data_IF_620848950925
#
_entry.id   IF_620848950925
#
_cell.length_a   1.000
_cell.length_b   1.000
_cell.length_c   1.000
_cell.angle_alpha   90.00
_cell.angle_beta   90.00
_cell.angle_gamma   90.00
#
_symmetry.space_group_name_H-M   'P 1'
#
loop_
_entity.id
_entity.type
_entity.pdbx_description
1 polymer ?
#
# COMPACT_ATOMS: atom_id res chain seq x y z
N UNK A 1 -22.54 -5.23 -20.57
CA UNK A 1 -21.37 -4.31 -21.07
C UNK A 1 -20.72 -4.86 -21.25
N UNK A 2 -20.32 -5.83 -22.58
CA UNK A 2 -18.97 -6.21 -23.08
C UNK A 2 -17.56 -5.32 -23.78
N UNK A 3 -16.79 -5.81 -22.65
CA UNK A 3 -15.36 -4.21 -22.25
C UNK A 3 -14.52 -4.94 -22.95
N UNK A 4 -14.92 -6.31 -23.88
CA UNK A 4 -13.60 -6.95 -25.04
C UNK A 4 -12.49 -7.41 -23.66
N UNK A 5 -11.44 -8.04 -24.29
CA UNK A 5 -10.39 -8.45 -23.70
C UNK A 5 -8.92 -7.55 -24.26
N UNK A 6 -9.52 -6.11 -24.38
CA UNK A 6 -8.66 -5.12 -25.26
C UNK A 6 -8.42 -4.09 -23.86
N UNK A 7 -6.88 -3.41 -23.98
CA UNK A 7 -6.75 -2.53 -22.44
C UNK A 7 -7.87 -1.57 -23.11
N UNK A 8 -8.29 -0.99 -21.91
CA UNK A 8 -8.89 0.48 -22.54
C UNK A 8 -7.03 1.25 -22.41
N UNK A 9 -7.70 2.54 -22.97
CA UNK A 9 -6.47 3.51 -23.78
C UNK A 9 -6.09 4.29 -22.57
N UNK A 10 -6.82 4.58 -21.95
CA UNK A 10 -5.94 5.17 -20.72
C UNK A 10 -5.80 4.45 -19.77
N UNK A 11 -6.24 3.00 -19.39
CA UNK A 11 -5.34 1.90 -18.74
C UNK A 11 -3.63 2.20 -18.41
N UNK A 12 -3.56 2.64 -17.00
CA UNK A 12 -1.76 2.94 -17.23
C UNK A 12 -1.02 1.34 -17.40
N UNK A 13 0.50 1.78 -17.72
CA UNK A 13 0.94 0.61 -18.53
C UNK A 13 1.15 -0.45 -17.32
N UNK A 14 1.17 -0.60 -16.12
CA UNK A 14 0.97 -1.64 -15.10
C UNK A 14 -0.57 -2.54 -15.58
N UNK A 15 -1.34 -1.47 -15.77
CA UNK A 15 -2.88 -2.49 -15.86
C UNK A 15 -3.08 -2.69 -17.04
N UNK A 16 -2.71 -2.15 -17.95
CA UNK A 16 -2.45 -3.12 -19.15
C UNK A 16 -2.01 -4.08 -19.03
N UNK A 17 -0.64 -4.38 -18.69
CA UNK A 17 0.29 -5.88 -18.31
C UNK A 17 -0.72 -6.47 -17.59
N UNK A 18 -1.12 -6.26 -16.56
CA UNK A 18 -1.97 -7.04 -15.89
C UNK A 18 -3.12 -7.23 -16.69
N UNK A 19 -4.00 -7.01 -18.00
CA UNK A 19 -5.26 -7.67 -18.62
C UNK A 19 -4.80 -8.21 -19.72
N UNK A 20 -3.41 -7.95 -20.16
CA UNK A 20 -2.62 -8.30 -21.08
C UNK A 20 -1.72 -9.69 -20.75
N UNK A 21 -1.40 -9.96 -19.44
CA UNK A 21 -0.38 -11.10 -18.94
C UNK A 21 -0.37 -12.03 -19.72
N UNK A 22 0.31 -12.76 -20.60
CA UNK A 22 -0.28 -14.10 -21.16
C UNK A 22 0.42 -15.21 -20.14
N UNK A 23 1.12 -14.95 -18.77
CA UNK A 23 1.30 -15.43 -17.44
C UNK A 23 -0.05 -15.49 -16.61
N UNK A 24 -0.72 -16.73 -16.57
CA UNK A 24 -1.90 -17.03 -14.99
C UNK A 24 -1.60 -15.95 -14.25
N UNK A 25 -1.96 -15.61 -12.94
CA UNK A 25 -2.20 -14.90 -11.88
C UNK A 25 -1.88 -15.87 -10.77
N UNK A 26 -0.57 -16.88 -10.54
CA UNK A 26 -0.52 -17.30 -9.63
C UNK A 26 0.68 -17.01 -8.55
N UNK A 27 1.02 -15.45 -9.16
CA UNK A 27 2.09 -14.84 -7.86
C UNK A 27 1.00 -14.09 -6.61
N UNK A 28 0.91 -14.81 -5.43
CA UNK A 28 -0.15 -13.95 -4.80
C UNK A 28 0.21 -14.97 -3.25
N UNK A 29 0.75 -13.74 -2.45
CA UNK A 29 1.28 -14.44 -1.01
C UNK A 29 -0.14 -14.47 -0.33
N UNK A 30 -0.31 -15.26 0.69
CA UNK A 30 -1.40 -15.27 1.95
C UNK A 30 -1.05 -14.30 2.29
N UNK A 31 -0.65 -13.46 2.92
CA UNK A 31 -0.43 -12.30 3.43
C UNK A 31 -0.88 -10.98 2.21
N UNK A 32 -0.93 -11.03 1.46
CA UNK A 32 -0.97 -9.98 0.18
C UNK A 32 0.65 -9.56 0.45
N UNK A 33 0.67 -8.57 0.21
CA UNK A 33 2.00 -7.56 -0.01
C UNK A 33 2.81 -7.67 1.59
N UNK A 34 2.15 -8.33 2.52
CA UNK A 34 2.75 -8.13 3.77
C UNK A 34 3.92 -9.27 3.56
N UNK A 35 4.04 -9.90 3.02
CA UNK A 35 4.75 -10.81 2.81
C UNK A 35 6.17 -9.97 1.88
N UNK A 36 5.44 -9.32 1.01
CA UNK A 36 7.42 -8.41 0.81
C UNK A 36 7.63 -7.70 1.82
N UNK A 37 6.82 -7.14 2.70
CA UNK A 37 7.90 -5.33 3.49
C UNK A 37 8.17 -6.73 4.58
N UNK A 38 7.77 -7.87 5.04
CA UNK A 38 8.19 -8.94 6.17
C UNK A 38 9.77 -9.16 5.74
N UNK A 39 9.71 -9.60 4.44
CA UNK A 39 11.18 -10.10 4.09
C UNK A 39 12.09 -9.08 4.23
N UNK A 40 11.82 -7.81 3.59
CA UNK A 40 12.76 -6.80 3.43
C UNK A 40 13.20 -6.46 5.02
N UNK A 41 12.30 -6.32 5.72
CA UNK A 41 12.74 -6.41 7.37
C UNK A 41 13.33 -7.07 7.68
N UNK A 42 12.94 -8.17 7.54
CA UNK A 42 13.94 -9.68 7.81
C UNK A 42 15.42 -9.73 7.45
N UNK A 43 15.45 -9.25 5.97
CA UNK A 43 16.62 -9.23 5.68
C UNK A 43 17.36 -8.11 6.01
N UNK A 44 16.94 -6.84 6.71
CA UNK A 44 17.70 -5.96 6.90
C UNK A 44 17.89 -5.91 8.92
N UNK A 45 16.96 -6.41 9.23
CA UNK A 45 17.07 -6.84 10.92
C UNK A 45 16.39 -7.65 11.15
N UNK A 46 16.77 -8.95 11.19
CA UNK A 46 16.82 -10.54 11.56
C UNK A 46 16.04 -10.80 12.98
N UNK A 47 16.79 -10.49 13.71
CA UNK A 47 16.27 -10.41 14.67
C UNK A 47 14.56 -9.80 15.17
N UNK A 48 14.18 -8.85 14.22
CA UNK A 48 12.66 -8.50 14.44
C UNK A 48 11.86 -9.90 13.75
N UNK A 49 12.45 -10.60 12.90
CA UNK A 49 11.61 -11.68 11.98
C UNK A 49 12.10 -12.79 11.88
N UNK A 50 12.38 -13.48 13.21
CA UNK A 50 13.51 -14.84 12.96
C UNK A 50 12.28 -15.74 12.02
N UNK A 51 13.02 -16.77 11.91
CA UNK A 51 13.33 -17.93 10.55
C UNK A 51 13.61 -17.70 9.52
N UNK A 52 13.40 -18.54 8.31
CA UNK A 52 13.44 -18.60 6.90
C UNK A 52 12.80 -19.11 5.97
N UNK A 53 12.94 -18.53 5.14
CA UNK A 53 12.24 -18.75 3.16
C UNK A 53 10.73 -18.18 3.80
N UNK A 54 9.86 -18.56 2.77
CA UNK A 54 8.68 -17.88 2.57
C UNK A 54 7.35 -19.10 3.31
N UNK A 55 7.64 -19.61 3.45
CA UNK A 55 6.69 -20.54 4.36
C UNK A 55 6.52 -20.05 5.99
N UNK A 56 7.86 -19.11 6.09
CA UNK A 56 7.63 -18.96 8.18
C UNK A 56 6.90 -17.29 8.17
N UNK A 57 7.24 -16.57 7.05
CA UNK A 57 6.97 -15.52 6.56
C UNK A 57 5.34 -15.34 7.14
N UNK A 58 4.56 -15.43 7.01
CA UNK A 58 2.71 -15.00 7.04
C UNK A 58 2.66 -15.49 8.54
N UNK A 59 3.30 -16.31 9.63
CA UNK A 59 2.96 -16.93 10.52
C UNK A 59 3.77 -16.19 11.91
N UNK A 60 5.27 -16.19 11.21
CA UNK A 60 5.85 -15.44 12.50
C UNK A 60 5.68 -14.45 13.13
N UNK A 61 5.40 -14.56 14.14
CA UNK A 61 5.25 -12.80 14.82
C UNK A 61 6.49 -11.82 14.81
N UNK A 62 6.07 -10.80 14.22
CA UNK A 62 6.94 -9.62 14.24
C UNK A 62 7.61 -9.07 15.95
N UNK A 63 8.75 -9.06 16.59
CA UNK A 63 9.32 -8.68 17.39
C UNK A 63 9.39 -7.41 17.02
N UNK A 64 8.49 -6.22 17.38
CA UNK A 64 8.87 -4.72 17.53
C UNK A 64 9.69 -4.16 17.86
N UNK A 65 10.19 -4.61 19.32
CA UNK A 65 11.16 -4.40 20.13
C UNK A 65 12.39 -4.02 19.61
N UNK A 66 12.75 -5.07 18.83
CA UNK A 66 13.94 -5.22 17.36
C UNK A 66 14.05 -4.20 16.78
N UNK A 67 13.02 -3.54 16.02
CA UNK A 67 13.19 -2.98 14.83
C UNK A 67 13.91 -1.60 15.59
N UNK A 68 13.97 -1.10 16.31
CA UNK A 68 14.77 -0.03 17.04
C UNK A 68 16.12 0.23 17.95
N UNK A 69 16.55 -0.68 17.90
CA UNK A 69 17.92 -1.23 18.49
C UNK A 69 18.95 -0.16 18.43
N UNK A 70 20.04 0.22 19.64
CA UNK A 70 21.14 1.14 19.57
C UNK A 70 22.02 0.15 18.97
N UNK A 71 22.45 0.95 18.01
CA UNK A 71 24.15 0.32 17.98
C UNK A 71 23.88 -0.63 16.43
N UNK A 72 22.71 -1.00 16.28
CA UNK A 72 22.32 -1.84 15.14
C UNK A 72 22.60 -1.29 13.83
N UNK A 73 22.94 -1.90 12.66
CA UNK A 73 23.28 -1.63 11.53
C UNK A 73 22.12 -1.18 10.77
N UNK A 74 21.40 -1.27 10.93
CA UNK A 74 19.56 -0.81 10.50
C UNK A 74 18.41 -0.32 11.91
N UNK A 75 18.21 0.67 11.79
CA UNK A 75 17.58 1.49 12.62
C UNK A 75 16.06 1.58 11.78
N UNK A 76 14.93 0.97 12.49
CA UNK A 76 13.47 1.46 11.75
C UNK A 76 12.54 1.75 13.23
N UNK A 77 12.67 2.60 13.15
CA UNK A 77 11.87 3.77 14.08
C UNK A 77 10.30 3.83 13.75
N UNK A 78 9.32 3.24 14.21
CA UNK A 78 8.18 3.43 14.06
C UNK A 78 7.88 4.96 14.84
N UNK A 79 6.15 5.48 14.43
CA UNK A 79 5.80 6.51 14.84
C UNK A 79 6.32 7.29 14.75
N UNK A 80 7.21 8.34 13.80
CA UNK A 80 8.18 9.12 13.98
C UNK A 80 8.18 9.68 12.63
N UNK A 81 6.90 10.76 12.82
CA UNK A 81 6.58 11.19 11.61
C UNK A 81 8.02 12.51 11.01
N UNK A 82 8.09 12.37 10.13
CA UNK A 82 9.24 13.49 10.06
C UNK A 82 8.43 14.98 9.45
N UNK A 83 8.95 16.22 9.53
CA UNK A 83 8.34 17.02 9.81
C UNK A 83 9.45 18.46 9.14
N UNK A 84 10.60 17.71 9.16
CA UNK A 84 11.61 19.11 8.28
C UNK A 84 12.73 18.18 7.87
N UNK A 85 13.52 18.61 7.03
CA UNK A 85 14.77 18.40 6.58
C UNK A 85 15.05 19.30 6.00
N UNK A 86 16.79 19.78 6.09
CA UNK A 86 17.14 20.75 5.66
C UNK A 86 18.60 20.52 5.69
N UNK A 87 19.14 21.24 4.62
CA UNK A 87 20.97 20.91 4.73
C UNK A 87 21.54 21.72 5.86
N UNK A 88 22.71 21.28 5.98
CA UNK A 88 23.07 22.08 7.21
C UNK A 88 24.13 22.74 6.75
N UNK A 89 23.91 23.81 5.99
CA UNK A 89 24.26 24.96 5.09
C UNK A 89 23.65 24.98 3.21
N UNK A 90 23.99 25.66 2.31
CA UNK A 90 23.88 25.59 1.14
C UNK A 90 23.73 24.15 0.52
N UNK A 91 22.65 24.03 0.09
CA UNK A 91 22.28 22.14 -0.50
C UNK A 91 23.31 21.59 -1.26
N UNK A 92 23.96 22.43 -2.34
CA UNK A 92 25.10 22.30 -3.07
C UNK A 92 26.56 21.89 -2.43
N UNK A 93 26.92 22.10 -1.73
CA UNK A 93 27.93 22.20 -0.70
C UNK A 93 27.94 21.46 0.67
N UNK A 94 26.97 21.39 1.14
CA UNK A 94 26.68 21.00 2.60
C UNK A 94 26.95 19.24 2.59
N UNK A 95 27.42 18.99 3.80
CA UNK A 95 27.81 17.89 4.06
C UNK A 95 27.14 17.48 5.21
N UNK A 96 25.99 17.44 5.45
CA UNK A 96 25.11 16.56 6.27
C UNK A 96 23.65 17.64 6.13
N UNK A 97 22.88 16.41 6.44
CA UNK A 97 21.59 16.91 6.33
C UNK A 97 20.67 16.42 7.78
N UNK A 98 20.10 17.73 8.44
CA UNK A 98 19.30 17.58 9.44
C UNK A 98 17.79 17.20 9.17
N UNK A 99 17.43 16.01 10.07
CA UNK A 99 15.85 15.47 9.76
C UNK A 99 15.77 15.70 11.14
N UNK A 100 14.24 17.02 11.56
CA UNK A 100 13.37 16.40 12.60
C UNK A 100 11.82 15.95 12.38
N UNK A 101 11.52 15.38 13.51
CA UNK A 101 10.19 14.49 13.35
C UNK A 101 10.08 14.28 14.91
N UNK A 102 8.49 14.37 14.96
CA UNK A 102 7.54 13.81 16.01
C UNK A 102 7.73 13.01 16.45
N UNK A 103 7.79 12.47 17.54
CA UNK A 103 7.54 11.22 18.44
C UNK A 103 6.85 11.07 19.61
N UNK A 104 5.85 10.65 20.31
CA UNK A 104 5.28 10.98 21.21
C UNK A 104 4.93 12.86 21.58
N UNK A 105 5.04 13.32 20.21
CA UNK A 105 3.99 14.92 20.99
C UNK A 105 5.65 15.31 20.97
N UNK A 106 7.19 15.06 21.10
CA UNK A 106 8.21 15.81 21.31
C UNK A 106 8.77 15.79 19.87
N UNK A 107 8.95 17.05 19.46
CA UNK A 107 10.29 17.07 18.66
C UNK A 107 11.49 16.63 18.97
N UNK A 108 11.95 16.12 17.70
CA UNK A 108 13.65 15.06 18.12
C UNK A 108 13.82 15.53 16.48
N UNK A 109 15.44 15.27 16.94
CA UNK A 109 16.38 15.41 15.67
C UNK A 109 17.66 14.69 15.04
N UNK A 110 17.60 14.39 14.31
CA UNK A 110 18.82 13.84 13.76
C UNK A 110 19.83 14.26 12.49
N UNK A 111 20.80 14.21 12.42
CA UNK A 111 21.68 14.54 11.70
C UNK A 111 22.13 13.29 10.75
N UNK A 112 22.51 13.47 9.29
CA UNK A 112 22.73 12.44 8.54
C UNK A 112 23.66 13.07 7.79
N UNK A 113 24.62 12.16 7.06
CA UNK A 113 25.66 12.64 5.90
C UNK A 113 24.01 12.89 4.22
N UNK A 114 23.38 11.89 4.59
CA UNK A 114 22.56 11.38 3.44
C UNK A 114 21.10 11.04 3.50
N UNK A 115 20.28 11.61 2.61
CA UNK A 115 18.90 11.15 2.90
C UNK A 115 17.93 11.10 2.37
N UNK A 116 16.83 10.25 1.62
CA UNK A 116 15.83 9.62 0.78
C UNK A 116 14.79 9.72 1.47
N UNK A 117 13.93 10.80 0.62
CA UNK A 117 12.49 10.85 0.89
C UNK A 117 11.65 9.66 0.29
N UNK A 118 11.36 8.44 0.77
CA UNK A 118 10.83 7.54 0.10
C UNK A 118 9.66 7.91 0.62
N UNK A 119 8.73 8.78 0.57
CA UNK A 119 7.35 8.69 0.92
C UNK A 119 6.56 9.05 0.67
N UNK A 120 5.18 9.91 0.79
CA UNK A 120 4.18 10.19 -0.37
C UNK A 120 4.19 11.87 -1.17
N UNK A 121 4.94 11.12 -2.14
CA UNK A 121 5.53 12.64 -2.76
C UNK A 121 5.02 14.09 -2.56
N UNK A 122 3.45 14.14 -2.49
CA UNK A 122 3.07 14.97 -2.05
C UNK A 122 3.29 15.88 -1.01
N UNK A 123 4.09 14.94 0.02
CA UNK A 123 4.14 15.80 1.59
C UNK A 123 5.69 16.16 1.38
N UNK A 124 5.82 15.88 0.41
CA UNK A 124 8.25 16.68 0.25
C UNK A 124 8.22 18.02 0.22
N UNK A 125 7.35 19.02 -0.24
CA UNK A 125 7.26 20.11 -0.40
C UNK A 125 7.17 20.89 0.77
N UNK A 126 6.34 20.14 1.78
CA UNK A 126 6.08 20.34 2.82
C UNK A 126 7.24 20.31 4.23
N UNK A 127 8.18 19.30 3.41
CA UNK A 127 9.50 19.67 5.16
C UNK A 127 10.21 20.08 4.50
N UNK A 128 10.89 20.66 3.56
CA UNK A 128 11.56 21.08 2.85
C UNK A 128 11.28 22.61 2.37
N UNK A 129 12.53 23.64 2.23
CA UNK A 129 11.86 25.21 1.58
C UNK A 129 13.05 24.86 0.23
N UNK A 130 13.87 23.55 -0.14
CA UNK A 130 15.23 23.85 -0.91
C UNK A 130 15.07 23.20 -2.18
N UNK A 131 13.62 22.84 -2.25
CA UNK A 131 13.16 22.59 -3.74
C UNK A 131 12.76 23.70 -5.02
N UNK A 132 13.48 23.53 -6.03
CA UNK A 132 12.87 24.17 -7.04
C UNK A 132 11.70 24.39 -7.21
N UNK A 133 11.01 25.41 -7.83
CA UNK A 133 9.10 25.73 -8.09
C UNK A 133 9.03 24.35 -9.16
N UNK A 134 9.79 24.20 -10.57
CA UNK A 134 9.12 23.10 -10.87
C UNK A 134 9.22 21.59 -10.64
N UNK A 135 10.35 21.44 -9.70
CA UNK A 135 9.75 20.43 -8.71
C UNK A 135 8.54 20.22 -8.13
N UNK A 136 8.19 21.45 -7.38
CA UNK A 136 7.23 21.40 -6.21
C UNK A 136 6.04 21.19 -7.10
N UNK A 137 6.07 21.98 -8.20
CA UNK A 137 4.55 22.09 -9.49
C UNK A 137 4.47 20.32 -9.40
N UNK A 138 5.53 19.76 -10.12
CA UNK A 138 6.23 17.92 -10.22
C UNK A 138 5.18 17.28 -9.47
N UNK A 139 5.79 17.49 -8.64
CA UNK A 139 5.41 16.65 -6.64
C UNK A 139 3.77 16.90 -7.26
N UNK A 140 2.89 18.02 -6.82
CA UNK A 140 1.77 18.26 -7.04
C UNK A 140 0.87 18.36 -8.11
N UNK A 141 1.42 17.52 -9.00
CA UNK A 141 0.67 17.60 -10.57
C UNK A 141 -0.44 16.00 -9.93
N UNK A 142 0.33 15.50 -9.67
CA UNK A 142 -0.48 13.83 -9.42
C UNK A 142 -1.13 13.27 -8.43
N UNK A 143 -2.19 13.68 -8.99
CA UNK A 143 -3.39 12.95 -7.81
C UNK A 143 -3.80 11.70 -8.08
N UNK A 144 -4.00 11.20 -6.95
CA UNK A 144 -4.38 9.88 -6.19
C UNK A 144 -5.69 9.81 -6.95
N UNK A 145 -5.93 8.17 -6.97
CA UNK A 145 -7.36 7.84 -7.26
C UNK A 145 -7.91 6.66 -5.89
N UNK A 146 -8.66 7.41 -5.34
CA UNK A 146 -9.38 6.71 -3.75
C UNK A 146 -9.77 5.34 -4.39
N UNK A 147 -9.36 4.97 -3.28
CA UNK A 147 -9.69 3.31 -3.46
C UNK A 147 -10.43 3.07 -1.81
N UNK A 148 -11.33 2.56 -1.96
CA UNK A 148 -11.63 1.67 -0.49
C UNK A 148 -11.72 0.18 -0.39
N UNK A 149 -10.81 -0.33 0.37
CA UNK A 149 -11.18 -1.95 0.71
C UNK A 149 -12.14 -2.48 1.91
N UNK A 150 -12.93 -3.16 1.74
CA UNK A 150 -13.75 -3.80 2.84
C UNK A 150 -12.99 -5.22 2.98
N UNK A 151 -12.68 -5.60 3.92
CA UNK A 151 -12.86 -7.10 4.24
C UNK A 151 -13.67 -7.68 5.55
N UNK A 152 -14.96 -8.66 4.67
CA UNK A 152 -15.99 -9.30 5.47
C UNK A 152 -15.58 -10.66 5.81
N UNK A 153 -15.58 -11.22 7.04
CA UNK A 153 -15.95 -12.56 7.79
C UNK A 153 -16.91 -12.85 7.67
N UNK A 154 -17.35 -13.99 6.24
CA UNK A 154 -18.78 -14.73 6.64
C UNK A 154 -18.56 -15.96 7.35
N UNK A 155 -19.43 -16.51 7.61
CA UNK A 155 -19.29 -18.03 8.61
C UNK A 155 -19.34 -18.56 7.59
N UNK A 156 -19.70 -19.01 6.00
CA UNK A 156 -19.04 -19.97 5.24
C UNK A 156 -19.31 -19.22 3.97
N UNK A 157 -18.82 -19.85 2.44
CA UNK A 157 -19.31 -19.26 1.12
C UNK A 157 -20.01 -20.46 0.75
N UNK A 158 -20.65 -21.19 1.26
CA UNK A 158 -21.88 -22.56 0.36
C UNK A 158 -22.47 -21.52 -0.76
N UNK A 159 -23.13 -20.26 -0.39
CA UNK A 159 -24.20 -20.00 -1.70
C UNK A 159 -22.81 -19.21 -2.97
N UNK A 160 -21.97 -18.90 -2.80
CA UNK A 160 -20.98 -19.12 -3.86
C UNK A 160 -20.66 -20.16 -4.41
N UNK A 161 -20.04 -21.12 -3.54
CA UNK A 161 -20.34 -22.50 -4.18
C UNK A 161 -21.32 -23.27 -4.76
N UNK A 162 -22.40 -23.27 -4.48
CA UNK A 162 -23.54 -23.78 -5.41
C UNK A 162 -23.75 -22.86 -6.53
N UNK A 163 -23.87 -21.84 -6.80
CA UNK A 163 -23.99 -20.60 -8.35
C UNK A 163 -22.21 -20.54 -8.62
N UNK A 164 -21.59 -21.87 -8.23
CA UNK A 164 -20.05 -21.98 -9.40
C UNK A 164 -19.43 -20.55 -9.52
N UNK A 165 -19.60 -19.56 -8.29
CA UNK A 165 -18.77 -18.66 -8.62
C UNK A 165 -18.09 -17.92 -7.62
N UNK A 166 -16.80 -16.95 -7.81
CA UNK A 166 -15.61 -17.03 -6.54
C UNK A 166 -15.84 -15.39 -5.99
N UNK A 167 -17.18 -14.80 -7.11
CA UNK A 167 -17.42 -13.21 -6.76
C UNK A 167 -18.15 -12.91 -7.68
N UNK A 168 -18.75 -11.64 -7.73
CA UNK A 168 -19.50 -11.06 -8.63
C UNK A 168 -19.57 -9.58 -8.13
N UNK A 169 -19.96 -8.80 -9.50
CA UNK A 169 -19.90 -7.58 -9.69
C UNK A 169 -21.32 -6.58 -9.28
N UNK A 170 -21.62 -5.72 -9.01
CA UNK A 170 -22.22 -4.78 -8.61
C UNK A 170 -22.59 -3.29 -9.33
N UNK A 171 -22.69 -3.06 -10.25
CA UNK A 171 -22.32 -1.97 -10.85
C UNK A 171 -23.08 -0.81 -10.00
N UNK A 172 -24.60 -1.14 -10.08
CA UNK A 172 -25.77 0.15 -9.42
C UNK A 172 -25.49 0.00 -7.72
N UNK A 173 -24.94 -0.53 -6.89
CA UNK A 173 -24.50 -0.59 -5.96
C UNK A 173 -23.24 0.01 -5.61
N UNK A 174 -23.51 0.57 -4.02
CA UNK A 174 -22.19 1.27 -3.16
C UNK A 174 -21.18 0.32 -3.93
N UNK A 175 -20.94 -0.96 -3.32
CA UNK A 175 -19.69 -1.43 -3.59
C UNK A 175 -19.48 -2.18 -5.20
N UNK A 176 -18.49 -2.04 -5.78
CA UNK A 176 -18.45 -2.46 -7.07
C UNK A 176 -18.59 -3.91 -7.40
N UNK A 177 -18.07 -4.55 -6.34
CA UNK A 177 -18.49 -6.49 -6.08
C UNK A 177 -17.79 -6.99 -5.35
N UNK A 178 -18.09 -8.08 -4.68
CA UNK A 178 -17.76 -8.68 -3.60
C UNK A 178 -16.87 -9.95 -4.91
N UNK A 179 -15.24 -10.46 -4.36
CA UNK A 179 -14.75 -11.77 -4.16
C UNK A 179 -14.14 -12.24 -3.11
N UNK A 180 -14.06 -13.64 -3.26
CA UNK A 180 -13.24 -14.54 -2.17
C UNK A 180 -11.63 -14.72 -2.59
N UNK A 181 -11.09 -14.42 -1.00
CA UNK A 181 -9.65 -13.95 -1.53
C UNK A 181 -8.73 -15.11 -2.30
N UNK A 182 -7.74 -15.11 -2.62
CA UNK A 182 -7.31 -16.23 -3.86
C UNK A 182 -6.54 -17.36 -2.55
N UNK A 183 -7.23 -18.63 -2.84
CA UNK A 183 -6.85 -19.92 -2.44
C UNK A 183 -5.09 -20.07 -1.90
N UNK A 184 -4.65 -19.22 -1.12
CA UNK A 184 -2.91 -19.67 -1.30
C UNK A 184 -2.34 -20.05 0.15
N UNK A 185 -2.23 -21.28 0.41
CA UNK A 185 -1.90 -21.91 1.63
C UNK A 185 0.27 -21.89 1.53
N UNK A 186 0.27 -21.49 2.43
CA UNK A 186 2.37 -21.93 2.77
C UNK A 186 2.49 -22.06 4.23
N UNK A 187 3.48 -22.80 4.24
CA UNK A 187 3.77 -23.69 5.37
C UNK A 187 2.64 -23.68 6.03
N UNK A 188 2.79 -23.20 7.81
CA UNK A 188 1.36 -23.32 8.43
C UNK A 188 0.15 -22.77 7.90
N UNK A 189 0.16 -21.75 7.14
CA UNK A 189 -1.23 -21.00 6.89
C UNK A 189 -1.60 -21.95 6.25
N UNK A 190 -2.63 -22.07 6.06
CA UNK A 190 -4.09 -22.39 5.58
C UNK A 190 -5.17 -21.68 5.20
N UNK A 191 -5.53 -21.76 3.59
CA UNK A 191 -6.62 -20.62 3.26
C UNK A 191 -7.90 -21.70 3.70
N UNK A 192 -9.42 -21.24 3.43
CA UNK A 192 -10.58 -21.70 3.88
C UNK A 192 -10.55 -22.69 2.98
N UNK A 193 -10.74 -23.65 2.95
CA UNK A 193 -10.62 -24.90 1.80
C UNK A 193 -11.88 -25.49 1.33
N UNK A 194 -12.81 -25.73 2.26
CA UNK A 194 -14.56 -26.31 2.28
C UNK A 194 -14.98 -24.81 2.37
N UNK A 195 -16.57 -25.46 1.23
CA UNK A 195 -17.63 -24.09 1.56
C UNK A 195 -18.34 -23.82 3.04
N UNK A 196 -18.18 -24.83 3.95
CA UNK A 196 -18.36 -24.66 5.29
C UNK A 196 -17.35 -23.78 6.29
N UNK A 197 -16.52 -23.34 5.72
CA UNK A 197 -15.20 -22.82 6.23
C UNK A 197 -15.49 -21.34 6.10
N UNK A 198 -15.35 -20.52 7.37
CA UNK A 198 -15.18 -19.33 7.24
C UNK A 198 -14.02 -18.21 6.22
N UNK A 199 -14.67 -17.31 5.84
CA UNK A 199 -14.33 -16.75 4.83
C UNK A 199 -13.83 -15.34 4.21
N UNK A 200 -12.96 -15.01 3.97
CA UNK A 200 -13.10 -13.18 3.79
C UNK A 200 -13.54 -13.24 2.19
N UNK A 201 -14.52 -11.95 2.19
CA UNK A 201 -14.94 -11.53 1.08
C UNK A 201 -14.48 -9.55 0.85
N UNK A 202 -13.56 -10.10 -0.12
CA UNK A 202 -12.80 -8.72 -0.15
C UNK A 202 -14.26 -7.69 -1.31
N UNK A 203 -14.50 -6.80 -1.07
CA UNK A 203 -15.08 -5.45 -1.26
C UNK A 203 -14.13 -4.19 -2.13
N UNK A 204 -14.52 -3.56 -2.91
CA UNK A 204 -13.81 -2.72 -3.60
C UNK A 204 -14.75 -1.32 -4.16
N UNK A 205 -14.62 -0.63 -3.83
CA UNK A 205 -15.24 0.75 -4.22
C UNK A 205 -14.11 2.00 -4.40
N UNK A 206 -14.31 2.47 -6.04
CA UNK A 206 -13.46 3.68 -6.29
C UNK A 206 -14.35 4.67 -6.13
N UNK A 207 -14.44 5.36 -5.05
CA UNK A 207 -15.24 6.54 -5.45
C UNK A 207 -15.08 7.71 -6.06
N UNK A 208 -15.87 7.99 -6.97
CA UNK A 208 -15.56 9.26 -7.72
C UNK A 208 -16.93 10.23 -7.82
N UNK A 209 -16.62 11.59 -8.50
CA UNK A 209 -17.20 12.41 -8.59
C UNK A 209 -18.66 12.52 -9.74
N UNK A 210 -18.94 13.05 -10.15
CA UNK A 210 -19.98 13.15 -11.28
C UNK A 210 -19.17 12.91 -12.72
N UNK A 211 -20.48 12.06 -13.48
CA UNK A 211 -19.22 12.08 -14.88
C UNK A 211 -19.34 13.33 -15.82
N UNK A 212 -18.52 12.75 -16.63
CA UNK A 212 -18.71 14.11 -17.54
C UNK A 212 -17.12 15.35 -16.71
N UNK A 213 -17.08 15.31 -16.11
CA UNK A 213 -15.90 16.16 -15.79
C UNK A 213 -14.21 15.27 -16.15
N UNK A 214 -13.50 15.72 -16.31
CA UNK A 214 -12.02 15.02 -16.22
C UNK A 214 -11.47 13.68 -15.10
N UNK A 215 -10.68 12.82 -15.65
CA UNK A 215 -10.50 12.05 -14.38
C UNK A 215 -9.94 12.12 -13.37
N UNK A 216 -9.24 13.05 -13.50
CA UNK A 216 -8.86 14.00 -12.45
C UNK A 216 -9.77 14.39 -11.54
N UNK A 217 -10.49 15.77 -11.87
CA UNK A 217 -11.42 15.84 -11.12
C UNK A 217 -12.23 15.31 -10.38
N UNK A 218 -12.85 13.87 -11.06
CA UNK A 218 -13.72 12.51 -10.37
C UNK A 218 -12.97 12.52 -9.54
N UNK A 219 -11.88 11.98 -9.77
CA UNK A 219 -10.85 11.14 -8.37
C UNK A 219 -10.51 12.32 -7.39
N UNK A 220 -10.68 13.42 -7.60
CA UNK A 220 -10.47 14.47 -6.33
C UNK A 220 -12.03 14.86 -5.55
N UNK A 221 -12.21 14.85 -6.23
CA UNK A 221 -14.30 14.33 -5.60
C UNK A 221 -14.49 13.76 -5.02
N UNK A 222 -14.10 12.40 -5.37
CA UNK A 222 -14.53 10.82 -4.68
C UNK A 222 -13.64 10.95 -3.64
N UNK A 223 -12.41 11.92 -3.61
CA UNK A 223 -11.37 11.87 -2.22
C UNK A 223 -12.34 12.62 -1.35
N UNK A 224 -12.62 14.01 -1.55
CA UNK A 224 -13.47 14.81 -0.80
C UNK A 224 -14.76 14.43 -0.07
N UNK A 225 -15.13 12.87 -1.14
CA UNK A 225 -16.35 12.69 -0.59
C UNK A 225 -16.18 11.99 0.70
N UNK A 226 -15.00 11.38 0.36
CA UNK A 226 -14.54 10.21 1.56
C UNK A 226 -13.96 10.79 2.98
N UNK A 227 -13.42 12.25 2.83
CA UNK A 227 -12.66 13.10 4.29
C UNK A 227 -13.92 14.15 4.54
N UNK A 228 -14.89 13.64 4.49
CA UNK A 228 -16.22 14.42 5.13
C UNK A 228 -16.39 16.19 4.55
N UNK A 229 -15.65 16.23 3.55
CA UNK A 229 -14.96 17.91 3.22
C UNK A 229 -16.12 18.11 1.83
#
# INVERSE_FOLDING_TARGET
MDLGNEPYRTMSASARRYLTDPDPYIFHFPDGNAGVARSLVRAMIPAALPGHGMASQVTTAADYGKLDVEGGPVRLRLNASVVKVTHDGAPGSAKSVTVTYMENGTLKTVAAGHVVLACWHRVIPYLTKELALDQIEALNDQQKVPLILANVLIRNWEALAKLGIRGFKSPSSFWHGAALDFPVSIGRYKFPATPRDPALLSLVKVPLGAKGSSPREQSRAGRRALIGL
#
